data_IF_161292361834
#
_entry.id   IF_161292361834
#
_cell.length_a   1.000
_cell.length_b   1.000
_cell.length_c   1.000
_cell.angle_alpha   90.00
_cell.angle_beta   90.00
_cell.angle_gamma   90.00
#
_symmetry.space_group_name_H-M   'P 1'
#
loop_
_entity.id
_entity.type
_entity.pdbx_description
1 polymer ?
2 water ?
#
# COMPACT_ATOMS: atom_id res chain seq x y z
N UNK A 28 15.45 -16.17 -7.90
CA UNK A 28 14.48 -15.75 -8.96
C UNK A 28 13.78 -14.48 -8.52
N UNK A 29 13.71 -13.51 -9.43
CA UNK A 29 12.94 -12.30 -9.20
C UNK A 29 11.71 -12.32 -10.10
N UNK A 30 10.54 -12.27 -9.48
CA UNK A 30 9.28 -12.41 -10.20
C UNK A 30 8.44 -11.15 -10.05
N UNK A 31 8.23 -10.40 -11.15
CA UNK A 31 7.33 -9.25 -11.07
C UNK A 31 5.88 -9.69 -10.92
N UNK A 32 5.09 -8.85 -10.28
CA UNK A 32 3.67 -9.11 -10.04
C UNK A 32 2.80 -8.04 -10.69
N UNK A 33 1.72 -8.47 -11.34
CA UNK A 33 0.75 -7.58 -11.94
C UNK A 33 -0.65 -8.05 -11.61
N UNK A 34 -1.48 -7.11 -11.16
CA UNK A 34 -2.91 -7.34 -10.97
C UNK A 34 -3.74 -6.22 -11.58
N UNK A 35 -4.91 -6.57 -12.13
CA UNK A 35 -5.81 -5.58 -12.70
C UNK A 35 -6.69 -4.92 -11.62
N UNK A 36 -6.55 -5.40 -10.38
CA UNK A 36 -7.37 -4.88 -9.27
C UNK A 36 -6.59 -3.89 -8.39
N UNK A 37 -5.54 -3.31 -8.98
CA UNK A 37 -4.84 -2.15 -8.42
C UNK A 37 -4.45 -1.25 -9.59
N UNK A 38 -4.16 0.04 -9.33
CA UNK A 38 -3.75 0.92 -10.42
C UNK A 38 -2.52 0.34 -11.12
N UNK A 39 -2.49 0.44 -12.46
CA UNK A 39 -1.42 -0.18 -13.22
C UNK A 39 -0.08 0.49 -12.92
N UNK A 40 0.99 -0.29 -12.92
CA UNK A 40 2.33 0.29 -12.81
C UNK A 40 2.67 0.98 -14.12
N UNK A 41 3.44 2.06 -14.05
CA UNK A 41 4.04 2.67 -15.26
C UNK A 41 5.10 1.74 -15.88
N UNK A 42 5.63 2.12 -17.04
CA UNK A 42 6.52 1.22 -17.79
C UNK A 42 7.79 0.81 -17.06
N UNK A 43 8.32 1.68 -16.20
CA UNK A 43 9.63 1.45 -15.57
C UNK A 43 9.63 0.63 -14.26
N UNK A 44 8.46 0.25 -13.75
CA UNK A 44 8.39 -0.48 -12.46
C UNK A 44 7.27 -1.53 -12.41
N UNK A 45 7.24 -2.33 -11.35
CA UNK A 45 6.21 -3.34 -11.18
C UNK A 45 5.45 -3.07 -9.89
N UNK A 46 4.18 -3.45 -9.86
CA UNK A 46 3.38 -3.25 -8.64
C UNK A 46 4.01 -3.94 -7.45
N UNK A 47 4.57 -5.13 -7.68
CA UNK A 47 5.33 -5.81 -6.64
C UNK A 47 6.41 -6.66 -7.29
N UNK A 48 7.43 -7.01 -6.51
CA UNK A 48 8.50 -7.92 -6.98
C UNK A 48 8.79 -8.93 -5.88
N UNK A 49 8.87 -10.21 -6.27
CA UNK A 49 9.15 -11.30 -5.35
C UNK A 49 10.61 -11.72 -5.44
N UNK A 50 11.22 -11.96 -4.28
CA UNK A 50 12.60 -12.42 -4.18
C UNK A 50 12.74 -13.28 -2.93
N UNK A 51 13.16 -14.53 -3.13
CA UNK A 51 13.33 -15.50 -2.03
C UNK A 51 12.36 -15.38 -0.84
N UNK A 52 11.09 -15.68 -1.13
CA UNK A 52 10.04 -15.75 -0.13
C UNK A 52 9.48 -14.38 0.26
N UNK A 53 10.22 -13.32 -0.04
CA UNK A 53 9.74 -11.96 0.29
C UNK A 53 8.99 -11.34 -0.87
N UNK A 54 8.03 -10.47 -0.55
CA UNK A 54 7.28 -9.75 -1.57
C UNK A 54 7.45 -8.27 -1.24
N UNK A 55 8.03 -7.52 -2.18
CA UNK A 55 8.20 -6.06 -2.04
C UNK A 55 7.15 -5.35 -2.87
N UNK A 56 6.24 -4.66 -2.19
CA UNK A 56 5.13 -3.98 -2.86
C UNK A 56 5.49 -2.51 -3.04
N UNK A 57 5.32 -2.02 -4.26
CA UNK A 57 5.51 -0.60 -4.56
C UNK A 57 4.58 0.26 -3.72
N UNK A 58 5.02 1.48 -3.41
CA UNK A 58 4.18 2.42 -2.65
C UNK A 58 2.87 2.65 -3.38
N UNK A 59 1.78 2.33 -2.68
CA UNK A 59 0.44 2.46 -3.21
C UNK A 59 -0.15 3.79 -2.79
N UNK A 60 -0.88 4.42 -3.71
CA UNK A 60 -1.50 5.74 -3.49
C UNK A 60 -3.04 5.62 -3.67
N UNK A 61 -3.81 6.66 -3.26
CA UNK A 61 -5.28 6.54 -3.30
C UNK A 61 -5.82 6.78 -4.72
N UNK A 62 -5.62 5.77 -5.57
CA UNK A 62 -6.12 5.77 -6.92
C UNK A 62 -6.84 4.46 -7.11
N UNK A 63 -7.92 4.48 -7.90
CA UNK A 63 -8.67 3.24 -8.20
C UNK A 63 -7.98 2.43 -9.29
N UNK A 64 -8.38 1.15 -9.46
CA UNK A 64 -7.73 0.36 -10.49
C UNK A 64 -7.88 0.91 -11.90
N UNK A 65 -8.85 1.79 -12.12
CA UNK A 65 -9.00 2.44 -13.43
C UNK A 65 -8.11 3.68 -13.58
N UNK A 66 -7.20 3.88 -12.62
CA UNK A 66 -6.21 4.95 -12.63
C UNK A 66 -6.75 6.38 -12.43
N UNK A 67 -7.85 6.47 -11.68
CA UNK A 67 -8.47 7.72 -11.30
C UNK A 67 -8.23 8.00 -9.82
N UNK A 68 -8.03 9.28 -9.47
CA UNK A 68 -7.77 9.62 -8.07
C UNK A 68 -9.03 9.50 -7.22
N UNK A 69 -8.84 9.06 -5.98
CA UNK A 69 -9.92 9.06 -5.00
C UNK A 69 -9.96 10.43 -4.36
N UNK A 70 -11.12 11.08 -4.46
CA UNK A 70 -11.38 12.33 -3.76
C UNK A 70 -12.25 12.04 -2.55
N UNK A 71 -12.05 12.79 -1.49
CA UNK A 71 -12.82 12.55 -0.27
C UNK A 71 -11.97 12.61 0.97
N UNK A 72 -12.44 11.92 2.01
CA UNK A 72 -11.77 11.96 3.31
C UNK A 72 -10.49 11.13 3.29
N UNK A 73 -9.59 11.43 4.22
CA UNK A 73 -8.40 10.59 4.42
C UNK A 73 -8.82 9.14 4.67
N UNK A 74 -9.93 8.94 5.37
CA UNK A 74 -10.42 7.57 5.63
C UNK A 74 -10.74 6.84 4.34
N UNK A 75 -11.44 7.50 3.43
CA UNK A 75 -11.79 6.91 2.14
C UNK A 75 -10.51 6.62 1.33
N UNK A 76 -9.58 7.56 1.36
CA UNK A 76 -8.30 7.46 0.65
C UNK A 76 -7.44 6.32 1.20
N UNK A 77 -7.36 6.21 2.52
CA UNK A 77 -6.67 5.10 3.18
C UNK A 77 -7.27 3.74 2.85
N UNK A 78 -8.60 3.67 2.76
CA UNK A 78 -9.26 2.42 2.43
C UNK A 78 -8.88 1.94 1.03
N UNK A 79 -8.75 2.88 0.08
CA UNK A 79 -8.35 2.56 -1.30
C UNK A 79 -6.91 2.04 -1.35
N UNK A 80 -6.04 2.72 -0.61
CA UNK A 80 -4.64 2.28 -0.52
C UNK A 80 -4.57 0.87 0.03
N UNK A 81 -5.33 0.58 1.08
CA UNK A 81 -5.38 -0.77 1.63
C UNK A 81 -5.87 -1.83 0.64
N UNK A 82 -6.89 -1.49 -0.14
CA UNK A 82 -7.40 -2.43 -1.13
C UNK A 82 -6.38 -2.67 -2.23
N UNK A 83 -5.66 -1.61 -2.61
CA UNK A 83 -4.58 -1.74 -3.61
C UNK A 83 -3.51 -2.68 -3.11
N UNK A 84 -3.03 -2.46 -1.89
CA UNK A 84 -2.02 -3.35 -1.31
C UNK A 84 -2.52 -4.80 -1.22
N UNK A 85 -3.72 -4.98 -0.68
CA UNK A 85 -4.31 -6.31 -0.51
C UNK A 85 -4.38 -7.06 -1.82
N UNK A 86 -4.83 -6.38 -2.87
CA UNK A 86 -4.93 -7.05 -4.15
C UNK A 86 -3.61 -7.42 -4.81
N UNK A 87 -2.60 -6.58 -4.62
CA UNK A 87 -1.28 -6.90 -5.12
C UNK A 87 -0.72 -8.08 -4.33
N UNK A 88 -0.94 -8.08 -3.01
CA UNK A 88 -0.47 -9.20 -2.20
C UNK A 88 -1.10 -10.52 -2.62
N UNK A 89 -2.40 -10.49 -2.88
CA UNK A 89 -3.11 -11.70 -3.33
C UNK A 89 -2.51 -12.27 -4.62
N UNK A 90 -2.20 -11.39 -5.57
CA UNK A 90 -1.52 -11.80 -6.80
C UNK A 90 -0.12 -12.30 -6.54
N UNK A 91 0.47 -11.89 -5.42
CA UNK A 91 1.84 -12.29 -5.05
C UNK A 91 1.90 -13.56 -4.21
N UNK A 92 0.77 -14.27 -4.10
CA UNK A 92 0.66 -15.41 -3.19
C UNK A 92 0.94 -15.02 -1.75
N UNK A 93 0.40 -13.88 -1.33
CA UNK A 93 0.56 -13.37 0.00
C UNK A 93 -0.78 -12.78 0.46
N UNK A 94 -0.78 -12.09 1.59
CA UNK A 94 -1.97 -11.41 2.13
C UNK A 94 -1.53 -10.46 3.22
N UNK A 95 -2.47 -9.68 3.73
CA UNK A 95 -2.20 -8.73 4.83
C UNK A 95 -1.60 -9.44 6.04
N UNK A 96 -2.08 -10.65 6.31
CA UNK A 96 -1.57 -11.45 7.42
C UNK A 96 -0.12 -11.93 7.30
N UNK A 97 0.47 -11.74 6.12
CA UNK A 97 1.85 -12.14 5.89
C UNK A 97 2.79 -10.93 5.75
N UNK A 98 2.29 -9.74 6.10
CA UNK A 98 3.12 -8.54 6.03
C UNK A 98 4.10 -8.52 7.20
N UNK A 99 5.36 -8.16 6.90
CA UNK A 99 6.42 -8.06 7.91
C UNK A 99 6.59 -6.61 8.38
N UNK A 100 6.50 -5.69 7.44
CA UNK A 100 6.83 -4.28 7.71
C UNK A 100 6.00 -3.40 6.80
N UNK A 101 5.46 -2.34 7.38
CA UNK A 101 4.71 -1.32 6.66
C UNK A 101 5.42 0.02 6.81
N UNK A 102 5.58 0.76 5.71
CA UNK A 102 6.03 2.16 5.77
C UNK A 102 4.95 3.08 5.24
N UNK A 103 4.54 4.03 6.06
CA UNK A 103 3.46 4.97 5.72
C UNK A 103 4.09 6.33 5.51
N UNK A 104 3.77 6.97 4.39
CA UNK A 104 4.22 8.33 4.13
C UNK A 104 2.99 9.20 4.02
N UNK A 105 2.91 10.24 4.84
CA UNK A 105 1.79 11.16 4.83
C UNK A 105 2.22 12.57 4.42
N UNK A 106 1.47 13.19 3.52
CA UNK A 106 1.76 14.56 3.10
C UNK A 106 1.52 15.56 4.25
N UNK A 107 0.69 15.16 5.21
CA UNK A 107 0.41 16.00 6.38
C UNK A 107 0.15 15.10 7.58
N UNK A 108 1.01 15.23 8.58
CA UNK A 108 0.95 14.38 9.76
C UNK A 108 -0.26 14.66 10.64
N UNK A 109 -0.95 15.77 10.36
CA UNK A 109 -2.22 16.07 11.00
C UNK A 109 -3.26 15.04 10.63
N UNK A 110 -3.08 14.39 9.48
CA UNK A 110 -3.99 13.34 9.03
C UNK A 110 -3.70 11.98 9.64
N UNK A 111 -2.68 11.91 10.48
CA UNK A 111 -2.30 10.62 11.03
C UNK A 111 -3.36 9.98 11.92
N UNK A 112 -3.97 10.76 12.81
CA UNK A 112 -5.05 10.24 13.65
C UNK A 112 -6.15 9.58 12.83
N UNK A 113 -6.57 10.23 11.75
CA UNK A 113 -7.65 9.70 10.90
C UNK A 113 -7.18 8.45 10.19
N UNK A 114 -5.98 8.51 9.62
CA UNK A 114 -5.39 7.35 8.96
C UNK A 114 -5.33 6.14 9.88
N UNK A 115 -4.93 6.39 11.12
CA UNK A 115 -4.70 5.32 12.07
C UNK A 115 -5.97 4.54 12.40
N UNK A 116 -7.11 5.22 12.42
CA UNK A 116 -8.38 4.53 12.60
C UNK A 116 -8.61 3.43 11.54
N UNK A 117 -8.34 3.75 10.28
CA UNK A 117 -8.45 2.79 9.18
C UNK A 117 -7.38 1.70 9.30
N UNK A 118 -6.16 2.11 9.61
CA UNK A 118 -5.03 1.18 9.75
C UNK A 118 -5.37 0.11 10.79
N UNK A 119 -5.86 0.56 11.95
CA UNK A 119 -6.16 -0.35 13.05
C UNK A 119 -7.27 -1.33 12.71
N UNK A 120 -8.19 -0.93 11.84
CA UNK A 120 -9.28 -1.80 11.38
C UNK A 120 -8.73 -2.98 10.58
N UNK A 121 -7.70 -2.72 9.78
CA UNK A 121 -7.13 -3.77 8.95
C UNK A 121 -6.17 -4.65 9.72
N UNK A 122 -5.29 -4.03 10.51
CA UNK A 122 -4.34 -4.76 11.32
C UNK A 122 -4.93 -4.97 12.72
N UNK A 123 -6.08 -5.65 12.76
CA UNK A 123 -6.82 -5.91 13.99
C UNK A 123 -6.22 -7.08 14.74
N UNK A 124 -5.63 -8.02 14.00
CA UNK A 124 -5.06 -9.26 14.57
C UNK A 124 -3.56 -9.44 14.29
N UNK A 125 -3.17 -9.24 13.04
CA UNK A 125 -1.76 -9.31 12.68
C UNK A 125 -1.14 -7.93 12.89
N UNK A 126 0.04 -7.88 13.50
CA UNK A 126 0.63 -6.58 13.88
C UNK A 126 2.07 -6.43 13.38
N UNK A 127 2.23 -6.10 12.09
CA UNK A 127 3.59 -5.96 11.55
C UNK A 127 4.34 -4.78 12.17
N UNK A 128 5.65 -4.75 11.98
CA UNK A 128 6.40 -3.57 12.33
C UNK A 128 5.95 -2.42 11.42
N UNK A 129 6.14 -1.17 11.87
CA UNK A 129 5.62 0.00 11.14
C UNK A 129 6.52 1.21 11.32
N UNK A 130 6.64 2.03 10.26
CA UNK A 130 7.22 3.36 10.40
C UNK A 130 6.34 4.34 9.67
N UNK A 131 6.20 5.54 10.22
CA UNK A 131 5.31 6.54 9.64
C UNK A 131 6.05 7.85 9.64
N UNK A 132 6.08 8.52 8.50
CA UNK A 132 6.77 9.82 8.40
C UNK A 132 5.96 10.83 7.60
N UNK A 133 6.11 12.10 7.94
CA UNK A 133 5.49 13.21 7.19
C UNK A 133 6.43 13.75 6.13
N UNK A 134 6.01 13.68 4.87
CA UNK A 134 6.84 14.08 3.75
C UNK A 134 6.42 15.45 3.22
N UNK A 135 7.25 16.02 2.36
CA UNK A 135 6.96 17.32 1.76
C UNK A 135 5.89 17.18 0.66
N UNK A 136 5.98 16.12 -0.12
CA UNK A 136 5.10 15.92 -1.26
C UNK A 136 5.12 14.46 -1.69
N UNK A 137 4.08 14.05 -2.40
CA UNK A 137 3.96 12.67 -2.87
C UNK A 137 3.62 12.70 -4.34
N UNK A 138 3.86 11.58 -5.06
CA UNK A 138 3.53 11.51 -6.49
C UNK A 138 2.09 11.90 -6.78
N UNK A 139 1.90 12.67 -7.84
CA UNK A 139 0.58 13.13 -8.26
C UNK A 139 -0.15 13.94 -7.18
N UNK A 140 0.62 14.55 -6.28
CA UNK A 140 0.11 15.38 -5.19
C UNK A 140 -0.91 14.67 -4.27
N UNK A 141 -0.78 13.35 -4.11
CA UNK A 141 -1.68 12.60 -3.22
C UNK A 141 -1.38 12.87 -1.74
N UNK A 142 -2.27 12.39 -0.87
CA UNK A 142 -2.19 12.67 0.57
C UNK A 142 -1.44 11.58 1.34
N UNK A 143 -1.35 10.38 0.75
CA UNK A 143 -0.69 9.27 1.42
C UNK A 143 -0.14 8.27 0.43
N UNK A 144 0.93 7.61 0.84
CA UNK A 144 1.54 6.53 0.08
C UNK A 144 1.92 5.47 1.11
N UNK A 145 1.66 4.21 0.80
CA UNK A 145 2.01 3.13 1.73
C UNK A 145 2.69 2.00 0.99
N UNK A 146 3.88 1.61 1.47
CA UNK A 146 4.59 0.45 0.95
C UNK A 146 4.67 -0.65 2.01
N UNK A 147 4.84 -1.88 1.55
CA UNK A 147 4.72 -3.01 2.42
C UNK A 147 5.77 -4.03 1.98
N UNK A 148 6.32 -4.75 2.96
CA UNK A 148 7.16 -5.91 2.70
C UNK A 148 6.44 -7.09 3.34
N UNK A 149 6.26 -8.16 2.58
CA UNK A 149 5.51 -9.31 3.06
C UNK A 149 6.29 -10.61 2.77
N UNK A 150 5.81 -11.73 3.31
CA UNK A 150 6.29 -13.06 2.91
C UNK A 150 5.22 -13.82 2.13
N UNK A 151 5.65 -14.75 1.29
CA UNK A 151 4.72 -15.63 0.59
C UNK A 151 4.01 -16.56 1.58
N UNK A 152 2.75 -16.88 1.29
CA UNK A 152 1.94 -17.81 2.10
C UNK A 152 2.59 -19.18 2.34
#
# INVERSE_FOLDING_TARGET
MGHHHHHHMFLRNSVLRTAPVLRRGITTLTPVSTKLAPPAAASYSQAMKANNFVYVSGQIPYTPDNKPVQGSISEKAEQVFQNVKNILAESNSSLDNIVKVNVFLADMKNFAEFNSVYAKHFHTHKPARSCVGVASLPLNVDLEMEVIAVEKN
#
